data_IF_941447379743
#
_entry.id   IF_941447379743
#
_cell.length_a   1.000
_cell.length_b   1.000
_cell.length_c   1.000
_cell.angle_alpha   90.00
_cell.angle_beta   90.00
_cell.angle_gamma   90.00
#
_symmetry.space_group_name_H-M   'P 1'
#
loop_
_entity.id
_entity.type
_entity.pdbx_description
1 polymer ?
#
# COMPACT_ATOMS: atom_id res chain seq x y z
N UNK A 1 18.10 -15.63 -9.70
CA UNK A 1 17.54 -14.83 -8.36
C UNK A 1 15.93 -15.77 -8.28
N UNK A 2 15.02 -16.81 -7.83
CA UNK A 2 14.27 -17.22 -7.73
C UNK A 2 12.99 -15.97 -7.41
N UNK A 3 12.36 -16.22 -8.97
CA UNK A 3 11.07 -15.72 -8.50
C UNK A 3 9.63 -15.85 -8.25
N UNK A 4 8.91 -15.56 -7.51
CA UNK A 4 7.49 -16.25 -6.81
C UNK A 4 6.56 -15.85 -7.08
N UNK A 5 5.56 -16.62 -7.99
CA UNK A 5 4.43 -16.11 -8.70
C UNK A 5 3.38 -16.43 -7.90
N UNK A 6 2.40 -15.25 -7.32
CA UNK A 6 1.21 -15.31 -6.43
C UNK A 6 0.08 -15.29 -7.25
N UNK A 7 -1.14 -16.19 -7.40
CA UNK A 7 -2.62 -15.97 -7.96
C UNK A 7 -2.98 -14.98 -7.41
N UNK A 8 -3.58 -13.96 -8.19
CA UNK A 8 -4.58 -13.08 -7.70
C UNK A 8 -5.72 -12.91 -8.69
N UNK A 9 -6.87 -13.32 -8.18
CA UNK A 9 -8.30 -12.96 -8.81
C UNK A 9 -8.16 -11.25 -10.01
N UNK A 10 -7.56 -10.81 -9.44
CA UNK A 10 -7.85 -9.47 -10.12
C UNK A 10 -6.76 -8.92 -11.15
N UNK A 11 -5.68 -9.44 -11.17
CA UNK A 11 -4.09 -8.94 -11.54
C UNK A 11 -3.60 -10.01 -12.15
N UNK A 12 -4.06 -11.25 -11.91
CA UNK A 12 -3.88 -12.34 -12.18
C UNK A 12 -2.11 -13.45 -11.88
N UNK A 13 -1.29 -13.15 -12.12
CA UNK A 13 -0.06 -13.38 -11.45
C UNK A 13 0.43 -12.55 -10.87
N UNK A 14 0.65 -12.53 -9.94
CA UNK A 14 2.11 -11.28 -8.90
C UNK A 14 3.02 -11.90 -8.87
N UNK A 15 4.03 -10.84 -9.06
CA UNK A 15 5.43 -11.76 -9.63
C UNK A 15 6.56 -10.64 -8.72
N UNK A 16 6.68 -11.62 -7.53
CA UNK A 16 7.57 -11.25 -6.40
C UNK A 16 9.42 -11.56 -6.67
N UNK A 17 10.25 -10.71 -6.89
CA UNK A 17 11.92 -10.72 -6.64
C UNK A 17 11.95 -11.89 -4.90
N UNK A 18 13.07 -12.66 -4.50
CA UNK A 18 13.20 -13.45 -2.98
C UNK A 18 13.43 -12.30 -2.12
N UNK A 19 13.66 -11.03 -2.24
CA UNK A 19 14.14 -9.73 -1.55
C UNK A 19 12.30 -9.81 -0.47
N UNK A 20 11.56 -9.54 -1.62
CA UNK A 20 9.92 -8.96 -1.60
C UNK A 20 9.26 -10.28 -1.01
N UNK A 21 9.50 -10.94 -1.34
CA UNK A 21 9.01 -12.51 -0.65
C UNK A 21 9.22 -12.77 0.92
N UNK A 22 10.58 -11.90 0.84
CA UNK A 22 10.69 -12.14 2.66
C UNK A 22 10.44 -11.17 3.16
N UNK A 23 10.28 -9.75 2.77
CA UNK A 23 9.01 -9.32 3.44
C UNK A 23 7.91 -9.03 3.53
N UNK A 24 7.13 -9.69 2.26
CA UNK A 24 6.05 -10.21 2.25
C UNK A 24 5.26 -11.42 3.42
N UNK A 25 6.74 -12.20 3.51
CA UNK A 25 6.46 -13.18 5.08
C UNK A 25 6.81 -12.78 6.44
N UNK A 26 7.13 -11.52 6.61
CA UNK A 26 7.32 -10.45 7.71
C UNK A 26 5.76 -10.72 8.49
N UNK A 27 5.91 -10.74 9.86
CA UNK A 27 4.97 -10.64 10.81
C UNK A 27 3.77 -10.01 10.28
N UNK A 28 4.52 -8.39 10.40
CA UNK A 28 3.31 -7.08 10.32
C UNK A 28 2.62 -7.21 8.80
N UNK A 29 3.34 -7.96 7.87
CA UNK A 29 2.30 -7.92 6.51
C UNK A 29 1.74 -9.30 6.76
N UNK A 30 2.10 -10.37 7.15
CA UNK A 30 0.94 -11.33 7.85
C UNK A 30 0.19 -11.37 8.54
N UNK A 31 0.07 -10.31 9.41
CA UNK A 31 -0.79 -9.64 9.83
C UNK A 31 -2.30 -9.24 9.46
N UNK A 32 -1.94 -8.88 7.64
CA UNK A 32 -2.80 -8.20 7.35
C UNK A 32 -3.95 -9.11 6.20
N UNK A 33 -3.92 -11.03 6.52
CA UNK A 33 -4.75 -11.60 6.10
C UNK A 33 -5.65 -11.41 7.35
N UNK A 34 -5.83 -11.58 7.93
CA UNK A 34 -7.06 -11.35 9.28
C UNK A 34 -7.94 -10.07 9.40
N UNK A 35 -7.54 -9.06 8.78
CA UNK A 35 -7.63 -7.88 8.33
C UNK A 35 -8.59 -7.67 6.97
N UNK A 36 -9.99 -7.35 7.12
CA UNK A 36 -10.82 -7.21 5.80
C UNK A 36 -10.64 -5.99 5.67
N UNK A 37 -10.56 -5.97 3.94
CA UNK A 37 -10.11 -4.32 3.70
C UNK A 37 -11.36 -3.72 3.54
N UNK A 38 -12.54 -4.35 3.54
CA UNK A 38 -13.96 -3.41 4.04
C UNK A 38 -14.51 -3.83 5.24
N UNK A 39 -13.90 -4.24 6.27
CA UNK A 39 -13.98 -4.51 7.71
C UNK A 39 -15.92 -5.28 7.63
N UNK A 40 -16.83 -4.47 7.94
CA UNK A 40 -18.28 -4.87 8.03
C UNK A 40 -19.06 -5.56 6.98
N UNK A 41 -18.14 -4.88 5.87
CA UNK A 41 -18.91 -5.32 4.27
C UNK A 41 -19.61 -6.53 4.12
N UNK A 42 -18.99 -7.57 4.62
CA UNK A 42 -19.09 -8.99 4.20
C UNK A 42 -20.67 -9.21 4.93
N UNK A 43 -20.89 -8.09 5.77
CA UNK A 43 -22.49 -8.76 6.27
C UNK A 43 -23.28 -8.21 5.33
N UNK A 44 -23.45 -7.23 4.42
CA UNK A 44 -24.38 -6.64 3.33
C UNK A 44 -24.03 -7.62 2.19
N UNK A 45 -22.31 -7.39 1.37
CA UNK A 45 -21.68 -8.11 0.77
C UNK A 45 -21.16 -9.55 1.12
N UNK A 46 -21.72 -10.80 1.15
CA UNK A 46 -21.14 -11.80 1.46
C UNK A 46 -19.79 -12.19 0.75
N UNK A 47 -19.54 -12.01 -0.32
CA UNK A 47 -18.27 -11.90 -1.60
C UNK A 47 -16.91 -11.05 -0.86
N UNK A 48 -17.27 -9.51 -0.59
CA UNK A 48 -16.46 -8.62 0.29
C UNK A 48 -15.88 -9.46 1.53
N UNK A 49 -14.98 -10.94 1.48
CA UNK A 49 -14.44 -11.44 2.27
C UNK A 49 -12.72 -11.03 1.93
N UNK A 50 -11.96 -10.45 1.00
CA UNK A 50 -10.78 -9.85 0.96
C UNK A 50 -10.01 -9.09 2.14
N UNK A 51 -9.00 -9.28 2.21
CA UNK A 51 -8.38 -8.40 3.18
C UNK A 51 -7.03 -7.74 2.67
N UNK A 52 -6.59 -7.10 3.67
CA UNK A 52 -5.65 -5.87 3.43
C UNK A 52 -4.55 -6.78 2.64
N UNK A 53 -4.01 -7.72 3.31
CA UNK A 53 -2.59 -8.48 2.83
C UNK A 53 -2.71 -8.87 0.79
N UNK A 54 -4.06 -9.32 0.39
CA UNK A 54 -4.22 -9.35 -1.20
C UNK A 54 -4.15 -8.15 -1.66
N UNK A 55 -4.78 -7.01 -0.80
CA UNK A 55 -4.91 -5.58 -1.57
C UNK A 55 -3.15 -4.55 -1.77
N UNK A 56 -2.53 -4.97 -0.41
CA UNK A 56 -1.22 -4.56 -0.32
C UNK A 56 -0.62 -5.20 -1.89
N UNK A 57 -0.56 -6.96 -2.11
CA UNK A 57 -0.10 -7.17 -3.26
C UNK A 57 -0.29 -6.46 -4.28
N UNK A 58 -1.51 -6.46 -4.75
CA UNK A 58 -2.38 -5.98 -5.88
C UNK A 58 -1.50 -4.56 -6.38
N UNK A 59 -1.22 -3.63 -4.95
CA UNK A 59 -0.68 -2.37 -4.62
C UNK A 59 0.78 -2.61 -5.25
N UNK A 60 1.64 -3.34 -4.96
CA UNK A 60 3.01 -3.50 -4.85
C UNK A 60 2.65 -3.85 -6.53
N UNK A 61 1.71 -4.44 -7.13
CA UNK A 61 1.87 -5.24 -8.53
C UNK A 61 1.92 -4.17 -9.86
N UNK A 62 0.32 -2.86 -9.31
CA UNK A 62 0.09 -1.87 -10.44
C UNK A 62 1.40 -0.72 -9.60
N UNK A 63 1.97 -0.60 -8.55
CA UNK A 63 2.82 -0.09 -8.35
C UNK A 63 4.75 -0.03 -9.41
N UNK A 64 4.66 -1.62 -9.36
CA UNK A 64 6.04 -2.40 -10.33
C UNK A 64 5.68 -1.91 -11.63
N UNK A 65 4.12 -1.70 -12.31
CA UNK A 65 3.92 -1.71 -13.57
C UNK A 65 3.76 0.14 -14.29
N UNK A 66 3.81 0.73 -12.71
CA UNK A 66 3.63 2.02 -13.43
C UNK A 66 4.87 2.47 -13.12
N UNK A 67 6.17 2.25 -12.53
CA UNK A 67 7.85 2.22 -12.43
C UNK A 67 8.22 1.64 -13.92
N UNK A 68 7.37 0.20 -14.26
CA UNK A 68 7.95 0.19 -15.50
C UNK A 68 7.73 0.89 -16.97
N UNK A 69 6.40 1.81 -16.69
CA UNK A 69 5.89 2.70 -17.50
C UNK A 69 6.76 3.59 -17.55
N UNK A 70 7.06 4.39 -16.44
CA UNK A 70 7.41 5.88 -16.49
C UNK A 70 9.21 5.80 -16.37
N UNK A 71 10.01 4.05 -16.33
CA UNK A 71 11.23 3.76 -16.63
C UNK A 71 12.18 4.15 -15.17
N UNK A 72 11.24 3.94 -13.97
CA UNK A 72 11.69 3.83 -12.81
C UNK A 72 12.37 2.85 -12.68
N UNK A 73 13.65 2.85 -11.96
CA UNK A 73 14.59 1.24 -11.92
C UNK A 73 15.35 1.64 -10.59
N UNK A 74 16.45 0.34 -10.59
CA UNK A 74 17.55 0.19 -9.29
C UNK A 74 16.64 0.31 -7.97
N UNK A 75 17.63 1.30 -7.09
CA UNK A 75 16.67 1.25 -5.69
C UNK A 75 15.59 2.42 -5.61
N UNK A 76 15.31 2.93 -6.28
CA UNK A 76 13.93 4.06 -6.47
C UNK A 76 12.81 3.32 -6.89
N UNK A 77 13.02 2.56 -7.72
CA UNK A 77 11.97 1.20 -7.65
C UNK A 77 11.36 0.24 -6.88
N UNK A 78 12.75 -0.34 -5.96
CA UNK A 78 12.58 -1.16 -4.75
C UNK A 78 12.33 0.01 -3.87
N UNK A 79 12.47 0.87 -4.15
CA UNK A 79 11.84 1.55 -2.55
C UNK A 79 10.04 1.62 -2.79
N UNK A 80 9.95 2.67 -4.03
CA UNK A 80 8.59 2.63 -4.76
C UNK A 80 7.58 1.48 -4.11
N UNK A 81 8.04 -0.36 -4.75
CA UNK A 81 7.74 -1.08 -4.75
C UNK A 81 7.05 -1.66 -3.04
N UNK A 82 8.06 -1.59 -1.92
CA UNK A 82 8.52 -1.90 -1.01
C UNK A 82 7.29 -1.06 0.03
N UNK A 83 7.43 0.34 -0.51
CA UNK A 83 6.47 1.46 0.33
C UNK A 83 4.88 0.96 -0.20
N UNK A 84 4.81 0.37 -1.76
CA UNK A 84 3.50 0.32 -1.43
C UNK A 84 3.05 -1.08 -1.05
N UNK A 85 3.60 -2.42 -1.17
CA UNK A 85 3.56 -3.66 -0.26
C UNK A 85 3.28 -3.16 1.31
N UNK A 86 3.62 -2.06 1.82
CA UNK A 86 3.91 -1.50 3.35
C UNK A 86 2.76 -0.93 3.27
N UNK A 87 2.45 -0.15 2.58
CA UNK A 87 1.50 1.31 3.07
C UNK A 87 0.08 0.32 3.96
N UNK A 88 -0.17 -0.23 3.82
CA UNK A 88 -1.33 -0.51 4.58
C UNK A 88 -1.14 -1.04 6.13
N UNK A 89 0.47 -1.45 6.41
CA UNK A 89 0.52 -2.18 7.30
C UNK A 89 0.26 -1.21 8.92
N UNK A 90 -0.16 -0.38 8.73
CA UNK A 90 -0.85 0.67 10.30
C UNK A 90 -2.00 0.23 10.55
N UNK A 91 -2.80 -0.28 9.62
CA UNK A 91 -4.42 -0.56 9.80
C UNK A 91 -4.72 -1.41 10.94
N UNK A 92 -5.34 -1.12 11.64
CA UNK A 92 -6.28 -1.83 12.58
C UNK A 92 -7.49 -2.71 11.96
N UNK A 93 -7.76 -3.82 12.80
CA UNK A 93 -9.19 -4.23 12.51
C UNK A 93 -10.02 -3.42 12.68
N UNK A 94 -11.38 -3.33 12.00
CA UNK A 94 -12.40 -2.52 11.66
C UNK A 94 -11.75 -1.06 11.86
N UNK A 95 -10.81 -0.49 11.75
CA UNK A 95 -10.11 0.50 10.97
C UNK A 95 -10.29 1.92 12.17
N UNK A 96 -11.33 2.49 10.75
CA UNK A 96 -12.02 3.42 11.85
C UNK A 96 -12.58 3.33 13.42
N UNK A 97 -12.85 2.38 13.22
CA UNK A 97 -13.48 1.82 15.22
C UNK A 97 -11.88 1.73 15.67
N UNK A 98 -10.92 1.31 15.48
CA UNK A 98 -10.06 0.49 16.39
C UNK A 98 -8.66 1.84 16.14
N UNK A 99 -8.93 2.92 15.68
CA UNK A 99 -8.31 3.75 15.74
C UNK A 99 -8.20 5.11 16.91
N UNK A 100 -9.93 4.92 16.92
CA UNK A 100 -10.16 5.59 18.72
C UNK A 100 -9.46 4.64 19.63
N UNK A 101 -9.81 3.91 20.26
CA UNK A 101 -8.67 3.29 20.98
C UNK A 101 -7.01 3.24 20.77
N UNK A 102 -6.82 3.25 19.46
CA UNK A 102 -5.24 3.83 18.78
C UNK A 102 -4.81 4.72 19.63
N UNK A 103 -5.17 5.75 19.07
CA UNK A 103 -5.34 7.02 19.36
C UNK A 103 -5.24 7.65 21.17
N UNK A 104 -5.92 6.96 21.87
CA UNK A 104 -6.10 6.87 23.07
C UNK A 104 -4.87 6.02 23.89
N UNK A 105 -4.73 4.71 23.55
CA UNK A 105 -3.07 4.10 23.53
C UNK A 105 -1.76 4.17 23.93
N UNK A 106 -1.26 5.03 22.58
CA UNK A 106 -0.67 5.42 21.87
C UNK A 106 -0.15 6.28 23.20
N UNK A 107 0.84 5.76 24.23
CA UNK A 107 1.66 6.93 25.22
C UNK A 107 2.63 7.34 24.35
N UNK A 108 2.56 8.07 23.18
CA UNK A 108 3.56 9.01 22.42
C UNK A 108 2.53 10.04 22.22
N UNK A 109 3.39 11.08 22.97
CA UNK A 109 3.20 12.62 23.05
C UNK A 109 2.76 13.22 21.08
N UNK A 110 2.92 12.32 20.21
CA UNK A 110 2.92 12.05 18.79
C UNK A 110 1.61 12.21 18.22
N UNK A 111 0.61 11.29 18.87
CA UNK A 111 -0.68 11.31 18.49
C UNK A 111 -1.89 11.69 19.53
N UNK A 112 -1.45 11.78 20.72
CA UNK A 112 -2.50 12.30 22.04
C UNK A 112 -3.22 14.02 21.70
N UNK A 113 -2.43 14.26 21.08
CA UNK A 113 -2.90 15.86 21.07
C UNK A 113 -2.94 16.46 19.76
N UNK A 114 -3.12 15.99 18.60
CA UNK A 114 -3.77 15.88 17.29
C UNK A 114 -5.03 15.59 16.74
N UNK A 115 -5.60 16.39 16.73
CA UNK A 115 -7.41 16.27 15.76
C UNK A 115 -6.89 15.60 14.42
N UNK A 116 -6.21 14.50 14.16
CA UNK A 116 -6.04 13.84 12.93
C UNK A 116 -6.60 13.17 12.59
N UNK A 117 -7.17 13.45 11.32
CA UNK A 117 -7.98 12.13 10.16
C UNK A 117 -7.89 10.93 10.46
N UNK A 118 -8.15 9.92 10.07
CA UNK A 118 -8.23 8.57 10.28
C UNK A 118 -7.11 8.01 9.17
N UNK A 119 -7.44 8.77 7.83
CA UNK A 119 -6.26 8.88 7.33
C UNK A 119 -4.85 8.89 7.57
N UNK A 120 -4.26 10.20 8.09
CA UNK A 120 -3.42 10.54 9.05
C UNK A 120 -2.46 9.82 10.77
N UNK A 121 -3.76 9.30 11.14
CA UNK A 121 -3.45 8.18 12.01
C UNK A 121 -2.73 6.82 11.33
N UNK A 122 -3.65 6.10 10.89
CA UNK A 122 -3.06 5.28 9.69
C UNK A 122 -1.72 5.40 9.09
N UNK A 123 -1.15 5.83 8.33
CA UNK A 123 -0.51 6.31 7.90
C UNK A 123 1.11 6.93 8.99
N UNK A 124 0.53 7.18 10.47
CA UNK A 124 1.37 7.63 10.75
C UNK A 124 2.35 6.11 12.21
N UNK A 125 0.83 5.38 11.63
CA UNK A 125 1.16 3.94 12.39
C UNK A 125 2.21 2.83 11.33
N UNK A 126 1.99 2.92 9.84
CA UNK A 126 2.68 2.71 9.33
C UNK A 126 4.10 2.57 9.64
N UNK A 127 4.53 4.18 9.16
CA UNK A 127 5.80 4.69 9.55
C UNK A 127 6.36 4.32 10.71
N UNK A 128 5.60 4.06 12.10
CA UNK A 128 6.28 4.01 12.63
C UNK A 128 6.59 2.45 13.00
N UNK A 129 5.93 1.09 12.36
CA UNK A 129 5.58 0.05 12.34
C UNK A 129 6.90 -0.26 11.19
N UNK A 130 7.17 0.64 10.10
CA UNK A 130 8.19 0.75 9.29
C UNK A 130 9.30 0.96 9.55
N UNK A 131 9.68 1.88 10.78
CA UNK A 131 10.63 2.60 11.61
C UNK A 131 11.26 1.55 12.57
N UNK A 132 10.30 0.48 13.19
CA UNK A 132 10.66 0.38 14.38
C UNK A 132 10.40 -1.10 14.68
N UNK A 133 9.21 -1.72 14.28
CA UNK A 133 9.05 -3.25 13.73
C UNK A 133 10.61 -4.47 13.99
N UNK A 134 10.53 -4.86 14.85
CA UNK A 134 12.02 -5.92 14.87
C UNK A 134 12.06 -7.04 13.27
N UNK A 135 10.64 -7.18 13.00
CA UNK A 135 10.77 -8.28 12.05
C UNK A 135 11.22 -7.86 10.42
N UNK A 136 11.08 -6.37 10.68
CA UNK A 136 11.65 -5.40 9.35
C UNK A 136 12.86 -5.52 9.62
N UNK A 137 13.77 -5.66 10.29
CA UNK A 137 15.49 -5.26 10.89
C UNK A 137 15.75 -6.30 9.71
N UNK A 138 15.41 -7.62 9.48
CA UNK A 138 16.48 -8.86 8.66
C UNK A 138 15.71 -8.79 6.92
N UNK A 139 15.03 -7.76 6.77
CA UNK A 139 14.74 -7.54 5.17
C UNK A 139 14.79 -6.23 4.83
N UNK A 140 14.72 -5.26 5.51
CA UNK A 140 15.18 -3.68 5.37
C UNK A 140 16.42 -3.15 5.84
N UNK A 141 17.18 -2.65 5.31
CA UNK A 141 18.17 -1.61 6.29
C UNK A 141 17.40 -0.34 6.70
N UNK A 142 18.02 0.61 7.90
CA UNK A 142 17.89 1.32 8.06
C UNK A 142 17.34 2.53 7.05
N UNK A 143 18.57 2.90 5.77
CA UNK A 143 18.06 3.70 5.08
C UNK A 143 17.02 3.53 4.08
N UNK A 144 16.51 1.96 4.08
CA UNK A 144 15.34 1.69 3.54
C UNK A 144 13.61 1.71 3.92
N UNK A 145 13.78 1.92 5.31
CA UNK A 145 12.74 2.00 6.55
C UNK A 145 12.74 3.48 6.66
N UNK A 146 13.83 4.33 6.38
CA UNK A 146 13.32 5.56 6.82
C UNK A 146 13.04 6.44 5.40
N UNK A 147 13.24 5.68 4.21
CA UNK A 147 12.71 6.10 2.82
C UNK A 147 11.21 5.27 2.07
N UNK A 148 10.78 4.57 2.89
CA UNK A 148 10.02 4.15 2.41
C UNK A 148 8.70 4.57 3.71
N UNK A 149 9.51 4.92 5.26
CA UNK A 149 8.12 5.72 6.14
C UNK A 149 8.11 7.06 5.90
N UNK A 150 9.27 7.82 5.56
CA UNK A 150 9.08 9.28 3.99
C UNK A 150 8.29 9.53 3.43
N UNK A 151 7.90 7.97 2.13
CA UNK A 151 7.12 8.28 1.26
C UNK A 151 6.06 7.70 1.85
N UNK A 152 5.66 7.38 3.10
CA UNK A 152 4.15 6.65 3.50
C UNK A 152 3.59 8.34 4.13
N UNK A 153 4.54 9.25 4.76
CA UNK A 153 4.25 10.61 5.22
C UNK A 153 4.28 11.70 4.68
N UNK A 154 4.40 10.93 3.08
CA UNK A 154 4.89 12.54 2.25
C UNK A 154 5.71 12.89 1.91
N UNK A 155 6.56 12.85 3.24
CA UNK A 155 8.10 13.46 3.67
C UNK A 155 9.43 13.26 2.65
N UNK A 156 9.17 12.41 1.17
CA UNK A 156 9.74 11.83 0.79
C UNK A 156 10.04 12.86 -0.27
N UNK A 157 11.63 13.12 -0.97
CA UNK A 157 11.69 14.76 -2.02
C UNK A 157 11.24 13.91 -3.26
N UNK A 158 11.16 13.08 -3.73
CA UNK A 158 10.62 12.62 -5.20
C UNK A 158 8.86 12.52 -5.50
N UNK A 159 8.51 13.88 -6.19
CA UNK A 159 7.38 14.50 -6.23
C UNK A 159 6.88 12.36 -6.78
N UNK A 160 7.36 12.08 -7.95
CA UNK A 160 7.05 10.99 -8.78
C UNK A 160 6.85 9.63 -8.26
N UNK A 161 7.20 9.54 -7.05
CA UNK A 161 7.53 8.45 -6.09
C UNK A 161 6.44 8.55 -5.07
N UNK A 162 6.07 9.73 -4.20
CA UNK A 162 5.23 10.26 -3.79
C UNK A 162 3.83 9.69 -4.30
N UNK A 163 3.63 10.31 -5.55
CA UNK A 163 1.68 10.03 -6.02
C UNK A 163 2.05 8.78 -6.49
N UNK A 164 3.06 7.56 -6.91
CA UNK A 164 2.69 6.40 -7.30
C UNK A 164 1.78 5.58 -6.00
N UNK A 165 2.13 6.38 -4.39
CA UNK A 165 1.69 5.73 -3.21
C UNK A 165 0.46 6.44 -2.90
N UNK A 166 0.71 7.79 -3.22
CA UNK A 166 -0.39 8.92 -2.36
C UNK A 166 -0.55 10.06 -3.24
N UNK A 167 -1.73 9.87 -3.96
CA UNK A 167 -1.92 11.03 -5.41
C UNK A 167 -3.09 10.41 -5.70
N UNK A 168 -3.98 11.28 -6.74
CA UNK A 168 -5.53 11.12 -7.32
C UNK A 168 -6.04 9.74 -8.16
N UNK A 169 -4.38 9.40 -8.60
CA UNK A 169 -4.44 8.25 -9.65
C UNK A 169 -3.26 7.32 -9.15
N UNK A 170 -3.10 7.06 -7.74
CA UNK A 170 -2.49 6.34 -6.82
C UNK A 170 -2.43 4.53 -7.22
N UNK A 171 -1.45 3.47 -7.01
CA UNK A 171 -1.67 2.47 -7.23
C UNK A 171 -2.76 1.74 -6.45
N UNK A 172 -2.96 2.62 -4.71
CA UNK A 172 -3.92 1.96 -4.13
C UNK A 172 -5.40 2.57 -4.15
N UNK A 173 -5.73 3.44 -5.33
CA UNK A 173 -6.96 3.67 -5.44
C UNK A 173 -6.95 2.98 -6.85
N UNK A 174 -6.13 2.66 -7.71
CA UNK A 174 -6.08 1.77 -8.59
C UNK A 174 -6.82 0.00 -8.43
N UNK A 175 -6.31 -0.63 -7.36
CA UNK A 175 -6.12 -1.67 -6.64
C UNK A 175 -7.49 -2.14 -6.17
N UNK A 176 -8.06 -0.88 -4.64
CA UNK A 176 -9.28 -1.39 -4.49
C UNK A 176 -10.46 -1.11 -5.08
N UNK A 177 -10.34 0.12 -6.04
CA UNK A 177 -11.57 0.13 -7.06
C UNK A 177 -12.00 -1.10 -7.84
N UNK A 178 -10.87 -2.24 -8.03
CA UNK A 178 -11.28 -2.91 -9.06
C UNK A 178 -11.56 -4.16 -7.93
N UNK A 179 -10.48 -4.43 -6.98
CA UNK A 179 -11.17 -5.19 -5.87
C UNK A 179 -12.09 -5.45 -5.28
N UNK A 180 -12.67 -3.68 -4.76
CA UNK A 180 -13.75 -3.86 -4.08
C UNK A 180 -15.14 -4.15 -5.30
N UNK A 181 -15.11 -3.98 -6.06
CA UNK A 181 -15.61 -4.16 -7.27
C UNK A 181 -16.28 -5.31 -7.07
N UNK A 182 -14.82 -6.02 -7.90
CA UNK A 182 -15.17 -7.52 -8.12
C UNK A 182 -15.42 -8.32 -7.14
N UNK A 183 -14.95 -8.28 -5.91
CA UNK A 183 -15.36 -9.10 -4.41
C UNK A 183 -17.04 -8.66 -3.90
N UNK A 184 -17.04 -7.64 -3.65
CA UNK A 184 -18.73 -6.93 -3.41
C UNK A 184 -19.09 -7.60 -4.68
N UNK A 185 -19.05 -8.15 -5.83
CA UNK A 185 -20.26 -7.93 -6.74
C UNK A 185 -20.65 -7.00 -7.52
N UNK A 186 -20.44 -5.84 -7.25
CA UNK A 186 -20.72 -4.59 -8.01
C UNK A 186 -19.86 -3.73 -8.94
N UNK A 187 -20.07 -3.44 -10.14
CA UNK A 187 -20.25 -2.31 -10.84
C UNK A 187 -19.58 -1.12 -10.77
N UNK A 188 -19.41 -0.58 -9.78
CA UNK A 188 -18.64 0.94 -10.22
C UNK A 188 -16.79 1.25 -10.34
N UNK A 189 -16.30 -0.15 -9.95
CA UNK A 189 -14.70 0.38 -10.13
C UNK A 189 -13.90 -0.52 -11.26
N UNK A 190 -15.03 -0.59 -12.16
CA UNK A 190 -14.23 -1.23 -13.74
C UNK A 190 -14.09 -0.26 -14.49
N UNK A 191 -12.06 -0.36 -14.51
CA UNK A 191 -11.76 0.54 -15.60
C UNK A 191 -10.53 -0.67 -16.13
N UNK A 192 -10.00 0.22 -17.59
CA UNK A 192 -9.02 -0.62 -18.04
C UNK A 192 -7.92 -0.05 -17.43
N UNK A 193 -7.26 -1.24 -16.60
CA UNK A 193 -6.11 -0.70 -15.83
C UNK A 193 -4.83 -0.19 -16.63
N UNK A 194 -4.84 -1.51 -17.63
CA UNK A 194 -3.57 -1.46 -18.52
C UNK A 194 -3.71 -0.06 -19.47
N UNK A 195 -4.65 0.19 -20.01
CA UNK A 195 -4.49 1.52 -20.73
C UNK A 195 -4.96 2.76 -19.89
N UNK A 196 -4.97 2.85 -18.57
CA UNK A 196 -4.61 3.71 -17.46
C UNK A 196 -3.14 3.83 -17.53
N UNK A 197 -2.78 3.13 -16.91
CA UNK A 197 -1.11 2.52 -16.69
C UNK A 197 -0.16 3.15 -17.84
N UNK A 198 -0.61 2.49 -19.05
CA UNK A 198 -0.19 3.16 -20.17
C UNK A 198 0.14 4.23 -20.78
N UNK A 199 -0.75 5.11 -20.22
CA UNK A 199 -0.92 6.32 -20.60
C UNK A 199 0.16 7.60 -19.71
N UNK A 200 0.48 6.82 -18.39
CA UNK A 200 0.60 7.66 -17.63
C UNK A 200 2.09 8.88 -17.93
N UNK A 201 2.74 9.55 -17.90
CA UNK A 201 3.31 10.58 -17.95
C UNK A 201 3.61 11.39 -17.08
N UNK A 202 5.27 11.93 -17.01
CA UNK A 202 5.59 12.80 -16.00
C UNK A 202 5.30 14.36 -16.79
N UNK A 203 5.36 15.29 -15.88
CA UNK A 203 5.38 16.70 -16.78
C UNK A 203 6.28 17.60 -16.04
N UNK A 204 7.22 18.33 -16.56
CA UNK A 204 8.03 18.80 -16.43
C UNK A 204 8.25 19.93 -14.79
N UNK A 205 6.90 19.77 -14.55
CA UNK A 205 6.67 20.28 -12.64
C UNK A 205 7.10 19.39 -11.55
N UNK A 206 7.24 18.54 -12.04
CA UNK A 206 7.12 17.17 -10.90
C UNK A 206 5.83 16.78 -10.33
N UNK A 207 4.71 17.30 -10.47
CA UNK A 207 3.58 17.14 -10.24
C UNK A 207 3.22 15.93 -11.39
N UNK A 208 2.40 14.84 -11.04
CA UNK A 208 1.84 13.88 -11.16
C UNK A 208 0.84 13.61 -11.93
N UNK A 209 0.81 12.80 -13.05
CA UNK A 209 0.22 11.77 -14.17
C UNK A 209 -1.14 12.72 -14.63
N UNK A 210 -0.81 13.11 -16.19
CA UNK A 210 -1.94 13.27 -17.30
C UNK A 210 -1.83 12.40 -18.18
N UNK A 211 -3.34 11.73 -18.29
CA UNK A 211 -3.90 11.03 -19.45
C UNK A 211 -3.15 11.14 -20.78
#
# INVERSE_FOLDING_TARGET
>A
MGLREIRDPIHGFIKLDTADCHLLDCQPMQRLRRIHQLAMASALYPGATHSRFEHSLGVYHIASAICDRLGITGDDRRLVQRAALLHDVGHGPFSHVSEIPLARYSDNDCLADKDLGAEEVHEAVTADIIERHPALNHVLSPRERESAAGLIRGTYPDPIAKAIISGPLDADKQDYLLRDSQMCGVRYGIFDLDRLVQSLTTVPDGEVLHH
#
